data_IF_413296641541
#
_entry.id   IF_413296641541
#
_cell.length_a   1.000
_cell.length_b   1.000
_cell.length_c   1.000
_cell.angle_alpha   90.00
_cell.angle_beta   90.00
_cell.angle_gamma   90.00
#
_symmetry.space_group_name_H-M   'P 1'
#
loop_
_entity.id
_entity.type
_entity.pdbx_description
1 polymer ?
#
# COMPACT_ATOMS: atom_id res chain seq x y z
N UNK A 1 6.09 -14.72 -8.40
CA UNK A 1 5.50 -13.45 -9.06
C UNK A 1 3.96 -13.69 -9.42
N UNK A 2 3.73 -15.34 -10.00
CA UNK A 2 2.62 -15.06 -10.62
C UNK A 2 1.25 -15.60 -10.21
N UNK A 3 0.96 -14.99 -9.43
CA UNK A 3 -0.40 -14.48 -8.67
C UNK A 3 -1.35 -13.47 -8.79
N UNK A 4 -1.28 -12.36 -9.65
CA UNK A 4 -1.88 -11.22 -9.83
C UNK A 4 -2.25 -11.18 -10.87
N UNK A 5 -2.72 -11.35 -11.72
CA UNK A 5 -3.87 -11.19 -12.84
C UNK A 5 -5.25 -11.90 -12.55
N UNK A 6 -6.05 -11.97 -11.70
CA UNK A 6 -7.41 -12.11 -11.69
C UNK A 6 -8.48 -11.30 -12.63
N UNK A 7 -8.39 -12.40 -13.67
CA UNK A 7 -9.78 -12.03 -15.13
C UNK A 7 -10.60 -11.33 -15.09
N UNK A 8 -10.58 -9.57 -15.63
CA UNK A 8 -11.48 -9.11 -15.57
C UNK A 8 -11.81 -7.66 -14.41
N UNK A 9 -9.98 -7.49 -14.20
CA UNK A 9 -10.25 -6.35 -13.11
C UNK A 9 -9.80 -5.16 -14.52
N UNK A 10 -10.32 -3.97 -13.74
CA UNK A 10 -9.63 -2.59 -14.82
C UNK A 10 -8.14 -2.86 -14.39
N UNK A 11 -7.19 -2.92 -15.11
CA UNK A 11 -5.92 -2.84 -14.76
C UNK A 11 -5.15 -1.13 -14.65
N UNK A 12 -5.03 -0.64 -13.56
CA UNK A 12 -4.11 0.13 -13.01
C UNK A 12 -2.68 -0.10 -12.80
N UNK A 13 -2.13 1.00 -12.72
CA UNK A 13 -0.30 0.71 -12.55
C UNK A 13 -0.12 0.96 -11.11
N UNK A 14 0.59 0.09 -10.58
CA UNK A 14 0.62 0.45 -9.22
C UNK A 14 2.27 -0.15 -8.81
N UNK A 15 2.80 0.37 -7.57
CA UNK A 15 3.98 0.21 -7.17
C UNK A 15 3.76 -0.98 -5.74
N UNK A 16 5.09 -1.97 -6.15
CA UNK A 16 4.57 -2.75 -4.90
C UNK A 16 5.75 -3.11 -4.31
N UNK A 17 6.62 -2.32 -3.00
CA UNK A 17 7.58 -2.70 -2.70
C UNK A 17 7.95 -3.78 -1.76
N UNK A 18 9.09 -4.66 -2.08
CA UNK A 18 9.43 -5.42 -1.04
C UNK A 18 9.90 -5.19 0.08
N UNK A 19 10.02 -4.44 0.96
CA UNK A 19 10.19 -3.57 2.26
C UNK A 19 9.92 -4.58 3.09
N UNK A 20 11.18 -5.30 3.61
CA UNK A 20 11.50 -6.02 4.90
C UNK A 20 11.43 -5.59 6.37
N UNK A 21 11.11 -5.94 7.56
CA UNK A 21 11.18 -5.26 8.24
C UNK A 21 12.74 -5.31 9.15
N UNK A 22 12.54 -3.90 9.72
CA UNK A 22 13.99 -3.29 10.23
C UNK A 22 13.93 -3.41 12.00
N UNK A 23 14.60 -4.10 12.46
CA UNK A 23 14.67 -4.35 14.33
C UNK A 23 16.08 -3.81 14.26
N UNK A 24 15.87 -3.63 16.22
CA UNK A 24 16.84 -2.77 16.68
C UNK A 24 17.66 -4.27 17.24
N UNK A 25 18.59 -5.11 17.08
CA UNK A 25 19.42 -5.95 18.10
C UNK A 25 20.99 -5.86 18.53
N UNK A 26 20.67 -5.46 19.42
CA UNK A 26 21.69 -5.23 20.18
C UNK A 26 22.76 -4.15 20.10
N UNK A 27 21.82 -2.37 19.66
CA UNK A 27 22.49 -1.32 19.00
C UNK A 27 22.33 -1.56 17.59
N UNK A 28 22.04 -2.40 16.95
CA UNK A 28 22.17 -2.31 15.35
C UNK A 28 20.67 -2.33 14.28
N UNK A 29 20.58 -1.77 13.89
CA UNK A 29 19.22 -2.31 12.81
C UNK A 29 20.03 -3.30 11.51
N UNK A 30 18.73 -4.28 11.70
CA UNK A 30 19.03 -5.56 11.15
C UNK A 30 17.88 -5.83 10.31
N UNK A 31 17.92 -6.21 9.32
CA UNK A 31 16.81 -6.59 8.17
C UNK A 31 15.83 -8.20 8.84
N UNK A 32 14.96 -8.17 8.94
CA UNK A 32 14.39 -9.31 9.06
C UNK A 32 13.90 -9.88 7.88
N UNK A 33 13.13 -11.30 7.88
CA UNK A 33 12.88 -11.86 6.43
C UNK A 33 11.19 -11.38 6.42
N UNK A 34 11.15 -10.74 7.52
CA UNK A 34 9.02 -10.38 7.54
C UNK A 34 9.14 -9.50 6.51
N UNK A 35 8.22 -9.55 5.30
CA UNK A 35 7.83 -8.09 4.58
C UNK A 35 7.01 -7.05 5.30
N UNK A 36 7.27 -6.26 5.47
CA UNK A 36 6.38 -4.88 6.18
C UNK A 36 4.76 -4.34 5.49
N UNK A 37 4.93 -4.79 3.78
CA UNK A 37 3.79 -3.89 3.43
C UNK A 37 3.69 -5.48 2.65
N UNK A 38 3.32 -6.88 2.76
CA UNK A 38 2.34 -7.58 2.46
C UNK A 38 1.17 -7.65 1.90
N UNK A 39 1.04 -8.02 1.20
CA UNK A 39 -0.39 -7.21 0.35
C UNK A 39 -1.05 -5.91 -0.05
N UNK A 40 -0.15 -5.11 0.38
CA UNK A 40 0.01 -3.92 0.76
C UNK A 40 0.36 -3.28 -1.22
N UNK A 41 -0.27 -2.15 -2.17
CA UNK A 41 0.28 -2.00 -3.42
C UNK A 41 0.03 -0.48 -3.17
N UNK A 42 0.50 0.55 -3.76
CA UNK A 42 0.71 2.08 -3.94
C UNK A 42 0.27 2.81 -5.47
N UNK A 43 -1.03 3.43 -5.13
CA UNK A 43 -1.32 3.81 -6.97
C UNK A 43 -1.14 5.49 -7.07
N UNK A 44 -0.83 5.85 -7.85
CA UNK A 44 -0.63 7.37 -7.55
C UNK A 44 -1.58 7.50 -8.47
N UNK A 45 -3.00 8.33 -8.28
CA UNK A 45 -4.15 8.95 -8.65
C UNK A 45 -4.37 10.01 -7.51
N UNK A 46 -5.44 10.83 -8.25
CA UNK A 46 -6.40 11.89 -7.61
C UNK A 46 -7.26 11.31 -6.43
N UNK A 47 -7.75 12.06 -6.10
CA UNK A 47 -8.82 11.60 -5.05
C UNK A 47 -10.60 11.61 -5.36
N UNK A 48 -10.50 11.54 -7.13
CA UNK A 48 -11.17 11.40 -7.94
C UNK A 48 -11.47 10.16 -8.23
N UNK A 49 -10.14 9.51 -8.87
CA UNK A 49 -9.92 8.10 -9.08
C UNK A 49 -9.92 7.16 -8.30
N UNK A 50 -9.29 7.42 -6.67
CA UNK A 50 -9.54 6.83 -5.74
C UNK A 50 -10.76 6.48 -5.65
N UNK A 51 -11.79 7.50 -5.53
CA UNK A 51 -13.35 7.46 -5.27
C UNK A 51 -13.82 6.20 -6.53
N UNK A 52 -13.40 6.55 -7.73
CA UNK A 52 -14.11 5.57 -8.73
C UNK A 52 -13.27 4.10 -8.78
N UNK A 53 -12.33 4.03 -8.17
CA UNK A 53 -11.59 2.69 -7.89
C UNK A 53 -12.28 2.16 -7.05
N UNK A 54 -12.44 2.65 -5.72
CA UNK A 54 -12.85 2.29 -4.70
C UNK A 54 -14.23 1.47 -5.23
N UNK A 55 -15.40 2.00 -6.18
CA UNK A 55 -16.34 1.54 -6.99
C UNK A 55 -16.29 1.26 -7.70
N UNK A 56 -15.33 0.14 -8.45
CA UNK A 56 -14.93 -0.74 -9.67
C UNK A 56 -14.01 -1.78 -9.27
N UNK A 57 -13.37 -1.77 -8.38
CA UNK A 57 -12.56 -2.66 -7.48
C UNK A 57 -12.49 -3.21 -5.97
N UNK A 58 -13.83 -3.54 -6.04
CA UNK A 58 -14.77 -4.00 -4.34
C UNK A 58 -13.76 -5.13 -3.90
N UNK A 59 -12.04 -5.41 -4.24
CA UNK A 59 -11.17 -6.22 -3.26
C UNK A 59 -10.60 -5.38 -3.04
N UNK A 60 -10.28 -4.62 -3.14
CA UNK A 60 -9.13 -3.24 -2.37
C UNK A 60 -9.56 -2.82 -1.48
N UNK A 61 -8.88 -2.62 -0.54
CA UNK A 61 -9.44 -1.73 0.03
C UNK A 61 -8.26 -0.52 0.75
N UNK A 62 -8.83 0.93 0.07
CA UNK A 62 -7.88 1.87 0.76
C UNK A 62 -7.71 2.35 1.81
N UNK A 63 -6.42 2.24 2.55
CA UNK A 63 -6.00 2.38 3.77
C UNK A 63 -6.89 4.19 4.29
N UNK A 64 -7.14 4.60 5.83
CA UNK A 64 -7.56 5.51 5.81
C UNK A 64 -6.74 6.82 5.77
N UNK A 65 -7.20 8.14 5.79
CA UNK A 65 -6.27 9.32 5.86
C UNK A 65 -6.11 9.46 7.18
N UNK A 66 -4.54 9.81 7.94
CA UNK A 66 -4.29 9.72 8.90
C UNK A 66 -4.27 11.39 9.68
N UNK A 67 -5.02 11.49 10.63
CA UNK A 67 -4.90 13.14 11.52
C UNK A 67 -3.57 13.15 12.38
N UNK A 68 -2.89 14.04 11.96
CA UNK A 68 -1.58 14.61 13.12
C UNK A 68 -1.61 16.07 12.96
N UNK A 69 -1.85 16.66 13.93
CA UNK A 69 -1.35 17.92 14.01
C UNK A 69 -2.49 19.00 14.03
N UNK A 70 -3.44 18.28 13.74
CA UNK A 70 -4.71 18.82 12.58
C UNK A 70 -4.43 18.82 11.27
N UNK A 71 -3.69 18.17 10.52
CA UNK A 71 -3.72 18.29 9.52
C UNK A 71 -4.02 16.43 9.04
N UNK A 72 -5.00 16.27 7.76
CA UNK A 72 -5.41 14.71 7.45
C UNK A 72 -4.48 14.64 6.20
N UNK A 73 -4.01 13.49 6.27
CA UNK A 73 -2.96 12.61 5.23
C UNK A 73 -3.31 11.29 4.93
N UNK A 74 -2.78 11.03 3.62
CA UNK A 74 -2.45 9.45 3.32
C UNK A 74 -1.39 9.37 3.89
N UNK A 75 -0.84 8.19 5.17
CA UNK A 75 -0.19 7.41 5.60
C UNK A 75 1.11 7.22 4.75
N UNK A 76 1.42 7.30 3.22
CA UNK A 76 2.53 7.33 3.17
C UNK A 76 2.35 8.40 1.88
N UNK A 77 2.14 9.65 2.41
CA UNK A 77 2.41 10.39 1.44
C UNK A 77 3.28 11.87 2.51
#
# INVERSE_FOLDING_TARGET
LSRRKRRGETLFEYFAPSYVEVRKVDGKMVNTKRPLLFNYVFVRSSVEEIFQMKRTLPLYNFLPRVSSGGMTHFPYL
#
